data_IF_942443542594
#
_entry.id   IF_942443542594
#
_cell.length_a   1.000
_cell.length_b   1.000
_cell.length_c   1.000
_cell.angle_alpha   90.00
_cell.angle_beta   90.00
_cell.angle_gamma   90.00
#
_symmetry.space_group_name_H-M   'P 1'
#
loop_
_entity.id
_entity.type
_entity.pdbx_description
1 polymer ?
#
# COMPACT_ATOMS: atom_id res chain seq x y z
N UNK A 1 61.01 -21.74 21.42
CA UNK A 1 61.08 -22.56 22.36
C UNK A 1 60.04 -23.11 21.59
N UNK A 2 59.68 -24.59 21.59
CA UNK A 2 57.80 -25.42 21.83
C UNK A 2 56.90 -24.49 21.40
N UNK A 3 56.58 -24.97 20.08
CA UNK A 3 55.04 -25.03 19.88
C UNK A 3 54.59 -25.92 20.87
N UNK A 4 53.05 -25.54 20.71
CA UNK A 4 52.20 -26.80 20.51
C UNK A 4 50.78 -26.57 19.92
N UNK A 5 50.54 -27.36 19.18
CA UNK A 5 49.12 -27.57 18.06
C UNK A 5 48.40 -28.64 18.63
N UNK A 6 47.10 -28.14 18.08
CA UNK A 6 46.02 -29.20 18.02
C UNK A 6 45.32 -30.19 19.16
N UNK A 7 43.91 -30.91 19.16
CA UNK A 7 43.77 -30.86 18.14
C UNK A 7 42.10 -30.43 18.25
N UNK A 8 41.49 -30.27 16.90
CA UNK A 8 40.50 -30.90 16.33
C UNK A 8 39.31 -31.17 16.70
N UNK A 9 37.62 -30.60 16.39
CA UNK A 9 36.63 -31.13 16.65
C UNK A 9 35.89 -30.49 15.17
N UNK A 10 35.13 -31.85 14.65
CA UNK A 10 33.89 -32.08 14.27
C UNK A 10 33.21 -30.58 13.84
N UNK A 11 33.02 -30.99 11.99
CA UNK A 11 31.42 -31.66 11.10
C UNK A 11 30.79 -29.71 11.11
N UNK A 12 30.28 -30.12 10.09
CA UNK A 12 29.19 -28.41 9.70
C UNK A 12 29.14 -28.59 8.41
N UNK A 13 28.83 -30.02 7.42
CA UNK A 13 28.92 -29.36 5.77
C UNK A 13 27.40 -29.41 5.83
N UNK A 14 27.38 -28.25 5.14
CA UNK A 14 26.34 -27.46 3.84
C UNK A 14 24.35 -27.57 4.82
N UNK A 15 24.32 -26.31 5.30
CA UNK A 15 22.70 -25.38 4.72
C UNK A 15 23.17 -25.22 3.36
N UNK A 16 22.51 -25.73 2.38
CA UNK A 16 21.59 -24.89 1.63
C UNK A 16 20.12 -24.09 2.39
N UNK A 17 20.45 -23.04 2.10
CA UNK A 17 19.81 -22.16 2.56
C UNK A 17 18.89 -22.14 1.19
N UNK A 18 17.80 -22.40 0.93
CA UNK A 18 16.85 -22.09 -0.04
C UNK A 18 16.66 -20.71 -0.03
N UNK A 19 17.55 -19.98 -0.90
CA UNK A 19 17.15 -18.64 -1.15
C UNK A 19 15.47 -18.55 -1.99
N UNK A 20 14.74 -17.91 -0.66
CA UNK A 20 13.53 -17.79 -1.37
C UNK A 20 13.51 -16.40 -2.14
N UNK A 21 13.97 -16.67 -3.28
CA UNK A 21 13.78 -15.67 -4.41
C UNK A 21 12.17 -14.63 -3.91
N UNK A 22 11.80 -13.34 -3.88
CA UNK A 22 10.98 -12.67 -3.89
C UNK A 22 11.22 -12.48 -5.18
N UNK A 23 10.58 -13.18 -5.79
CA UNK A 23 10.11 -12.69 -7.27
C UNK A 23 9.77 -11.00 -7.27
N UNK A 24 10.80 -10.43 -7.49
CA UNK A 24 10.43 -8.90 -7.67
C UNK A 24 9.74 -8.82 -9.06
N UNK A 25 8.53 -9.08 -9.14
CA UNK A 25 7.70 -8.79 -10.00
C UNK A 25 7.60 -7.26 -10.39
N UNK A 26 8.71 -6.97 -11.64
CA UNK A 26 8.73 -5.42 -12.13
C UNK A 26 7.38 -4.87 -12.25
N UNK A 27 6.50 -5.03 -11.55
CA UNK A 27 4.96 -4.51 -11.68
C UNK A 27 4.82 -3.11 -10.88
N UNK A 28 4.55 -1.87 -11.26
CA UNK A 28 4.35 -0.79 -10.86
C UNK A 28 3.51 -0.76 -9.23
N UNK A 29 3.94 -0.02 -8.10
CA UNK A 29 4.03 -0.35 -6.68
C UNK A 29 2.25 0.77 -7.02
N UNK A 30 1.29 0.18 -5.49
CA UNK A 30 0.30 0.82 -5.70
C UNK A 30 0.50 2.43 -5.04
N UNK A 31 1.61 3.00 -4.68
CA UNK A 31 2.47 4.71 -4.49
C UNK A 31 2.26 4.91 -6.21
N UNK A 32 2.77 3.86 -6.96
CA UNK A 32 3.43 4.74 -8.32
C UNK A 32 1.45 5.14 -8.61
N UNK A 33 1.13 3.80 -8.80
CA UNK A 33 -0.27 3.95 -9.29
C UNK A 33 -1.15 4.82 -8.85
N UNK A 34 -1.27 5.39 -7.57
CA UNK A 34 -1.82 6.49 -6.87
C UNK A 34 -1.02 8.04 -7.32
N UNK A 35 0.01 8.05 -7.37
CA UNK A 35 0.45 9.34 -8.48
C UNK A 35 -0.26 9.73 -9.53
N UNK A 36 0.33 8.13 -10.46
CA UNK A 36 -0.06 7.79 -11.82
C UNK A 36 -1.67 8.53 -12.09
N UNK A 37 -2.78 8.26 -11.65
CA UNK A 37 -4.50 8.13 -10.97
C UNK A 37 -4.37 9.73 -10.43
N UNK A 38 -3.32 10.28 -10.08
CA UNK A 38 -3.56 11.49 -9.48
C UNK A 38 -4.27 11.62 -7.88
N UNK A 39 -4.56 10.30 -7.42
CA UNK A 39 -5.15 10.34 -6.09
C UNK A 39 -4.19 11.47 -4.83
N UNK A 40 -2.98 11.60 -5.31
CA UNK A 40 -1.91 12.28 -4.43
C UNK A 40 -2.38 13.85 -4.31
N UNK A 41 -3.23 14.01 -5.62
CA UNK A 41 -3.32 15.88 -5.94
C UNK A 41 -4.40 16.28 -4.89
N UNK A 42 -5.10 15.33 -3.90
CA UNK A 42 -6.13 15.39 -3.18
C UNK A 42 -5.87 14.88 -2.01
N UNK A 43 -5.48 13.21 -1.86
CA UNK A 43 -5.27 12.67 -0.53
C UNK A 43 -3.86 12.89 -0.34
N UNK A 44 -3.06 13.32 0.95
CA UNK A 44 -1.90 13.13 1.79
C UNK A 44 -2.21 11.06 1.92
N UNK A 45 -0.69 11.40 2.31
CA UNK A 45 -0.28 9.50 2.60
C UNK A 45 -0.37 9.74 4.23
N UNK A 46 -0.03 10.60 4.68
CA UNK A 46 -0.07 10.74 6.56
C UNK A 46 -0.94 11.86 6.88
N UNK A 47 -1.41 11.88 7.78
CA UNK A 47 -2.03 12.78 8.22
C UNK A 47 -1.68 14.05 8.46
N UNK A 48 -0.78 14.25 9.37
CA UNK A 48 0.09 15.86 8.93
C UNK A 48 0.21 17.18 8.11
N UNK A 49 -0.26 16.02 6.66
CA UNK A 49 -0.10 16.71 5.56
C UNK A 49 -1.49 16.47 4.88
N UNK A 50 -2.45 15.81 5.86
CA UNK A 50 -4.08 16.22 5.00
C UNK A 50 -4.29 17.52 4.77
N UNK A 51 -5.26 17.43 3.65
CA UNK A 51 -5.76 18.47 3.17
C UNK A 51 -6.99 19.03 4.22
N UNK A 52 -7.58 19.61 4.65
CA UNK A 52 -8.56 20.36 5.37
C UNK A 52 -10.11 19.53 4.49
N UNK A 53 -9.73 19.53 3.22
CA UNK A 53 -10.98 19.10 2.35
C UNK A 53 -10.63 17.44 1.45
N UNK A 54 -9.73 16.87 2.34
CA UNK A 54 -9.71 15.38 1.81
C UNK A 54 -8.82 14.69 3.15
N UNK A 55 -9.36 13.65 3.02
CA UNK A 55 -8.46 12.86 4.47
C UNK A 55 -7.17 12.15 3.68
N UNK A 56 -6.21 11.96 4.71
CA UNK A 56 -4.87 11.00 4.59
C UNK A 56 -5.37 9.69 4.23
N UNK A 57 -4.52 8.83 3.37
CA UNK A 57 -5.25 7.37 3.13
C UNK A 57 -4.65 6.83 4.69
N UNK A 58 -4.33 7.01 5.75
CA UNK A 58 -4.29 6.53 6.84
C UNK A 58 -5.36 6.71 7.70
N UNK A 59 -5.90 8.10 7.63
CA UNK A 59 -7.08 8.33 7.95
C UNK A 59 -8.37 7.33 7.47
N UNK A 60 -8.22 7.33 6.20
CA UNK A 60 -9.20 6.04 5.62
C UNK A 60 -8.99 4.86 5.76
N UNK A 61 -7.55 4.22 5.73
CA UNK A 61 -7.21 2.94 6.19
C UNK A 61 -7.71 2.70 7.99
N UNK A 62 -7.49 4.01 9.15
CA UNK A 62 -8.00 4.31 10.48
C UNK A 62 -9.74 3.81 10.45
N UNK A 63 -10.60 4.37 9.61
CA UNK A 63 -12.18 4.56 9.78
C UNK A 63 -12.78 3.27 9.00
N UNK A 64 -11.84 2.30 7.89
CA UNK A 64 -12.82 1.79 7.13
C UNK A 64 -11.95 0.54 7.30
N UNK A 65 -12.67 -0.76 7.52
CA UNK A 65 -12.22 -2.05 7.23
C UNK A 65 -11.93 -2.85 5.76
N UNK A 66 -11.07 -3.82 5.36
CA UNK A 66 -11.46 -4.57 4.33
C UNK A 66 -12.59 -4.91 3.85
N UNK A 67 -13.81 -5.21 5.04
CA UNK A 67 -15.12 -5.54 4.70
C UNK A 67 -15.99 -3.99 3.90
N UNK A 68 -15.69 -3.19 4.08
CA UNK A 68 -16.16 -2.09 2.84
C UNK A 68 -15.31 -1.68 1.97
N UNK A 69 -14.46 -2.69 1.59
CA UNK A 69 -13.51 -2.20 0.55
C UNK A 69 -14.43 -2.33 -0.91
N UNK A 70 -15.05 -2.93 -1.05
CA UNK A 70 -15.88 -2.96 -2.16
C UNK A 70 -17.00 -1.78 -2.72
N UNK A 71 -17.25 -0.66 -1.13
CA UNK A 71 -17.69 0.50 -1.08
C UNK A 71 -16.82 1.58 -1.45
N UNK A 72 -16.32 1.19 -0.97
CA UNK A 72 -14.86 2.36 -1.19
C UNK A 72 -14.03 2.10 -2.88
N UNK A 73 -14.05 0.78 -3.32
CA UNK A 73 -13.85 1.03 -5.02
C UNK A 73 -14.90 1.53 -5.50
N UNK A 74 -16.38 1.42 -5.41
CA UNK A 74 -17.39 2.12 -6.08
C UNK A 74 -17.30 3.09 -5.86
N UNK A 75 -16.53 4.03 -4.54
CA UNK A 75 -16.13 5.76 -4.27
C UNK A 75 -15.55 5.77 -5.80
N UNK A 76 -14.18 5.32 -5.19
CA UNK A 76 -13.30 5.57 -6.71
C UNK A 76 -13.46 5.85 -7.64
N UNK A 77 -14.79 5.10 -7.98
CA UNK A 77 -15.28 4.84 -9.35
C UNK A 77 -15.94 5.69 -9.78
N UNK A 78 -16.76 6.02 -8.94
CA UNK A 78 -18.00 7.37 -9.09
C UNK A 78 -17.46 8.86 -8.68
N UNK A 79 -16.88 9.30 -7.45
CA UNK A 79 -17.28 10.06 -6.72
C UNK A 79 -18.17 10.29 -5.46
N UNK A 80 -18.59 11.16 -5.16
CA UNK A 80 -19.80 11.81 -4.30
C UNK A 80 -19.57 11.69 -2.99
N UNK A 81 -20.16 12.08 -1.93
CA UNK A 81 -20.59 12.36 -0.94
C UNK A 81 -20.42 11.31 0.19
N UNK A 82 -20.71 10.31 -0.47
CA UNK A 82 -21.16 8.94 0.76
C UNK A 82 -20.25 8.13 1.66
N UNK A 83 -19.17 8.78 1.69
CA UNK A 83 -18.00 8.36 2.33
C UNK A 83 -17.32 8.43 3.18
N UNK A 84 -17.05 10.30 3.06
CA UNK A 84 -16.20 11.07 4.30
C UNK A 84 -16.81 12.04 5.03
N UNK A 85 -18.24 12.04 5.35
CA UNK A 85 -18.96 13.05 6.07
C UNK A 85 -19.49 13.85 4.83
N UNK A 86 -19.94 15.43 5.16
CA UNK A 86 -19.59 16.30 4.42
C UNK A 86 -19.05 16.50 3.09
N UNK A 87 -17.57 15.92 2.84
CA UNK A 87 -17.17 16.27 1.90
C UNK A 87 -16.60 15.22 1.43
N UNK A 88 -17.09 16.08 -0.46
CA UNK A 88 -17.18 15.16 -1.39
C UNK A 88 -16.33 14.98 -2.54
N UNK A 89 -15.73 13.25 -3.08
CA UNK A 89 -14.85 13.35 -3.87
C UNK A 89 -15.16 13.51 -5.18
N UNK A 90 -14.62 14.71 -6.08
CA UNK A 90 -14.72 14.87 -7.11
C UNK A 90 -15.42 13.72 -7.86
N UNK A 91 -16.54 14.26 -8.84
CA UNK A 91 -17.16 13.19 -10.32
C UNK A 91 -15.29 12.62 -11.22
N UNK A 92 -15.57 11.62 -11.81
CA UNK A 92 -14.83 11.14 -12.76
C UNK A 92 -14.53 12.36 -14.13
N UNK A 93 -15.58 13.10 -14.24
CA UNK A 93 -15.19 14.57 -15.44
C UNK A 93 -14.34 15.35 -14.91
N UNK A 94 -13.57 15.19 -13.47
CA UNK A 94 -12.66 16.10 -12.87
C UNK A 94 -11.12 15.21 -12.40
N UNK A 95 -11.60 14.18 -12.38
CA UNK A 95 -10.27 12.80 -11.79
C UNK A 95 -9.96 12.28 -13.27
N UNK A 96 -8.65 11.70 -12.84
CA UNK A 96 -7.89 11.05 -14.19
C UNK A 96 -8.79 9.55 -13.87
N UNK A 97 -8.92 8.91 -14.95
CA UNK A 97 -9.69 7.13 -15.04
C UNK A 97 -9.02 6.30 -14.44
N UNK A 98 -9.74 5.58 -13.78
CA UNK A 98 -9.40 4.84 -13.36
C UNK A 98 -9.95 3.26 -13.34
N UNK A 99 -9.60 2.06 -13.70
CA UNK A 99 -10.52 0.89 -13.91
C UNK A 99 -10.70 0.63 -12.44
N UNK A 100 -11.66 -0.89 -12.73
CA UNK A 100 -11.88 -1.00 -11.42
C UNK A 100 -10.83 -2.29 -10.95
N UNK A 101 -9.79 -2.88 -11.85
CA UNK A 101 -8.77 -3.66 -10.99
C UNK A 101 -7.78 -2.35 -10.15
N UNK A 102 -7.49 -1.21 -11.30
CA UNK A 102 -6.52 -0.21 -10.56
C UNK A 102 -7.45 0.34 -9.10
N UNK A 103 -8.86 0.43 -9.01
CA UNK A 103 -9.47 0.90 -7.72
C UNK A 103 -9.10 0.31 -6.66
N UNK A 104 -9.79 -1.57 -7.15
CA UNK A 104 -9.71 -2.44 -6.03
C UNK A 104 -8.08 -2.69 -5.39
N UNK A 105 -7.06 -2.35 -6.42
CA UNK A 105 -5.08 -2.33 -5.82
C UNK A 105 -5.38 -1.07 -5.04
N UNK A 106 -5.49 -0.16 -5.13
CA UNK A 106 -5.28 1.42 -4.53
C UNK A 106 -6.22 1.21 -3.18
N UNK A 107 -7.67 0.69 -3.23
CA UNK A 107 -8.02 0.65 -2.24
C UNK A 107 -7.53 -0.67 -1.20
N UNK A 108 -7.22 -1.71 -1.63
CA UNK A 108 -6.66 -2.63 -0.95
C UNK A 108 -5.53 -1.94 0.10
N UNK A 109 -4.45 -1.20 -1.02
CA UNK A 109 -3.36 -1.08 -0.36
C UNK A 109 -3.45 0.19 0.93
N UNK A 110 -4.68 0.82 0.83
CA UNK A 110 -5.03 1.88 1.64
C UNK A 110 -5.69 1.23 2.85
N UNK A 111 -6.38 0.43 2.72
CA UNK A 111 -6.89 -0.34 3.97
C UNK A 111 -5.27 -1.04 4.96
N UNK A 112 -4.90 -1.76 3.88
CA UNK A 112 -3.33 -1.90 4.57
C UNK A 112 -2.33 -1.36 5.56
N UNK A 113 -2.53 -0.01 5.46
CA UNK A 113 -1.43 0.92 5.98
C UNK A 113 -2.31 1.27 8.06
N UNK A 114 -3.02 0.36 8.12
CA UNK A 114 -2.97 0.54 9.75
C UNK A 114 -1.84 0.33 10.76
N UNK A 115 -1.27 -0.37 10.18
CA UNK A 115 0.03 -0.57 11.14
C UNK A 115 1.04 0.78 11.35
#
# INVERSE_FOLDING_TARGET
MKSKLLPAMLAGVLCLGAGSVFAESHGMTSMQLAEEKKCTACHAVNESEALSVAPSFRSIAQRYSMNESDRLVQVVLTGGEDHWGNTEMPDMGVRTDVSREDAERLVKWILEMEE
#
